data_IF_175566662035
#
_entry.id   IF_175566662035
#
_cell.length_a   1.000
_cell.length_b   1.000
_cell.length_c   1.000
_cell.angle_alpha   90.00
_cell.angle_beta   90.00
_cell.angle_gamma   90.00
#
_symmetry.space_group_name_H-M   'P 1'
#
loop_
_entity.id
_entity.type
_entity.pdbx_description
1 polymer ?
#
# COMPACT_ATOMS: atom_id res chain seq x y z
N UNK A 1 1.92 16.23 -1.10
CA UNK A 1 1.38 14.67 -0.14
C UNK A 1 -0.02 14.50 -0.49
N UNK A 2 -0.83 15.96 0.55
CA UNK A 2 -2.46 16.08 0.75
C UNK A 2 -2.92 15.97 -1.26
N UNK A 3 -2.13 16.28 -2.29
CA UNK A 3 -2.90 16.30 -3.25
C UNK A 3 -2.74 14.87 -3.87
N UNK A 4 -1.35 13.78 -3.60
CA UNK A 4 -2.02 12.86 -3.96
C UNK A 4 -3.26 11.95 -3.38
N UNK A 5 -3.74 12.45 -1.93
CA UNK A 5 -4.60 11.63 -1.58
C UNK A 5 -6.07 12.34 -2.24
N UNK A 6 -6.56 13.60 -2.03
CA UNK A 6 -7.33 14.06 -2.97
C UNK A 6 -7.39 13.22 -4.46
N UNK A 7 -6.28 12.85 -5.04
CA UNK A 7 -6.24 12.50 -6.36
C UNK A 7 -6.73 11.21 -6.56
N UNK A 8 -6.17 10.44 -5.74
CA UNK A 8 -6.43 8.79 -5.49
C UNK A 8 -8.31 8.95 -5.20
N UNK A 9 -9.03 9.87 -3.77
CA UNK A 9 -10.29 9.78 -3.26
C UNK A 9 -11.06 10.36 -4.65
N UNK A 10 -10.65 11.05 -5.41
CA UNK A 10 -11.24 11.50 -6.70
C UNK A 10 -11.73 10.15 -7.83
N UNK A 11 -10.24 9.83 -7.84
CA UNK A 11 -10.02 8.59 -9.05
C UNK A 11 -10.93 7.06 -8.49
N UNK A 12 -11.03 7.15 -7.22
CA UNK A 12 -12.00 5.87 -6.58
C UNK A 12 -13.28 6.47 -6.94
N UNK A 13 -13.99 7.34 -6.47
CA UNK A 13 -15.11 7.93 -7.01
C UNK A 13 -16.02 8.20 -8.30
N UNK A 14 -14.70 8.45 -9.24
CA UNK A 14 -14.77 8.39 -10.75
C UNK A 14 -14.96 6.62 -11.29
N UNK A 15 -13.72 5.81 -11.07
CA UNK A 15 -14.13 4.55 -11.14
C UNK A 15 -15.07 3.47 -10.61
N UNK A 16 -15.72 4.27 -9.47
CA UNK A 16 -16.63 3.29 -8.64
C UNK A 16 -16.40 2.19 -7.62
N UNK A 17 -14.69 2.43 -7.85
CA UNK A 17 -13.57 1.62 -6.74
C UNK A 17 -13.38 1.92 -5.09
N UNK A 18 -13.91 1.10 -4.19
CA UNK A 18 -13.72 1.00 -2.49
C UNK A 18 -12.31 1.48 -2.43
N UNK A 19 -11.77 2.20 -1.92
CA UNK A 19 -10.59 2.46 -0.84
C UNK A 19 -10.48 1.97 0.23
N UNK A 20 -10.01 0.03 0.26
CA UNK A 20 -10.66 -0.48 1.43
C UNK A 20 -9.35 -0.26 2.62
N UNK A 21 -8.67 0.94 2.40
CA UNK A 21 -8.09 1.33 3.83
C UNK A 21 -8.66 2.11 4.36
N UNK A 22 -9.80 2.70 4.52
CA UNK A 22 -10.58 3.48 5.17
C UNK A 22 -11.16 2.58 5.94
N UNK A 23 -11.39 3.05 7.06
CA UNK A 23 -11.88 2.17 8.22
C UNK A 23 -11.05 1.05 8.90
N UNK A 24 -10.04 0.55 8.19
CA UNK A 24 -8.83 -0.93 9.21
C UNK A 24 -8.94 -0.03 10.11
N UNK A 25 -8.81 -1.06 11.27
CA UNK A 25 -8.85 -0.86 12.51
C UNK A 25 -7.43 -0.78 12.80
N UNK A 26 -7.16 0.66 13.36
CA UNK A 26 -5.50 0.98 14.66
C UNK A 26 -5.50 0.63 15.98
N UNK A 27 -4.09 1.16 16.43
CA UNK A 27 -4.22 0.61 17.70
C UNK A 27 -4.70 1.92 18.29
N UNK A 28 -4.72 3.09 17.73
CA UNK A 28 -5.49 4.49 17.91
C UNK A 28 -7.05 5.12 17.82
N UNK A 29 -6.94 5.00 16.16
CA UNK A 29 -8.26 5.11 15.88
C UNK A 29 -8.71 4.31 14.36
N UNK A 30 -9.23 4.15 13.42
CA UNK A 30 -9.59 3.31 12.19
C UNK A 30 -8.90 4.50 11.38
N UNK A 31 -8.09 3.74 10.30
CA UNK A 31 -7.45 4.54 9.47
C UNK A 31 -8.66 5.72 8.27
N UNK A 32 -7.81 6.73 8.56
CA UNK A 32 -8.78 7.68 7.56
C UNK A 32 -8.46 8.08 6.25
N UNK A 33 -7.47 7.42 5.80
CA UNK A 33 -7.27 7.95 4.43
C UNK A 33 -6.99 6.79 3.56
N UNK A 34 -7.48 7.37 1.97
CA UNK A 34 -7.36 6.37 1.21
C UNK A 34 -6.46 6.11 0.67
N UNK A 35 -5.15 6.50 1.25
CA UNK A 35 -3.39 6.11 0.72
C UNK A 35 -2.44 6.53 2.02
N UNK A 36 -1.95 5.52 2.31
CA UNK A 36 -0.58 5.29 3.33
C UNK A 36 0.13 6.35 2.66
N UNK A 37 0.66 7.21 2.88
CA UNK A 37 1.63 7.96 2.38
C UNK A 37 2.97 8.46 3.03
N UNK A 38 4.02 7.66 3.01
CA UNK A 38 5.22 7.39 4.14
C UNK A 38 6.37 8.29 3.17
N UNK A 39 7.04 8.95 3.84
CA UNK A 39 8.16 10.28 3.15
C UNK A 39 9.62 9.87 3.78
N UNK A 40 10.31 9.36 3.05
CA UNK A 40 11.76 9.10 3.81
C UNK A 40 12.03 7.83 4.18
N UNK A 41 12.23 8.16 5.65
CA UNK A 41 12.44 7.21 6.92
C UNK A 41 11.20 6.16 7.58
N UNK A 42 10.37 7.16 7.16
CA UNK A 42 8.47 6.66 7.22
C UNK A 42 8.44 5.11 6.26
N UNK A 43 8.73 4.04 7.68
CA UNK A 43 8.09 2.67 7.09
C UNK A 43 7.13 2.62 6.25
N UNK A 44 5.59 2.71 6.91
CA UNK A 44 4.37 2.04 6.56
C UNK A 44 3.38 3.01 7.29
N UNK A 45 2.08 2.20 6.92
CA UNK A 45 0.74 3.17 7.31
C UNK A 45 0.94 5.03 7.72
N UNK A 46 2.15 5.80 7.51
CA UNK A 46 2.28 7.31 7.59
C UNK A 46 0.36 7.73 6.71
N UNK A 47 0.25 8.76 7.36
CA UNK A 47 -0.87 9.65 7.36
C UNK A 47 -0.26 10.58 5.89
N UNK A 48 -1.44 10.80 4.94
CA UNK A 48 -0.91 11.56 3.64
C UNK A 48 -1.50 13.15 4.84
N UNK A 49 -0.23 13.72 4.52
CA UNK A 49 -0.41 15.37 4.87
C UNK A 49 0.21 16.59 4.17
N UNK A 50 -0.34 17.91 5.05
CA UNK A 50 0.03 19.21 3.90
C UNK A 50 1.44 19.43 3.98
N UNK A 51 2.26 18.60 3.14
CA UNK A 51 3.34 18.75 2.98
C UNK A 51 3.42 19.03 1.23
N UNK A 52 4.59 19.94 0.89
CA UNK A 52 5.06 19.99 -0.11
C UNK A 52 6.31 19.40 -0.55
N UNK A 53 6.46 18.21 -1.11
CA UNK A 53 7.61 17.75 -1.40
C UNK A 53 8.73 18.04 -2.02
N UNK A 54 10.07 17.63 -1.76
CA UNK A 54 11.35 18.84 -2.18
C UNK A 54 12.01 18.03 -3.39
N UNK A 55 12.99 18.36 -4.20
CA UNK A 55 14.41 17.55 -4.51
C UNK A 55 14.66 16.91 -3.60
N UNK A 56 15.21 15.56 -3.85
CA UNK A 56 15.69 14.68 -2.81
C UNK A 56 14.93 13.17 -1.95
N UNK A 57 13.86 14.24 -1.86
CA UNK A 57 12.01 13.31 -0.80
C UNK A 57 12.12 11.75 -1.72
N UNK A 58 11.93 10.68 -0.77
CA UNK A 58 11.11 9.57 -0.99
C UNK A 58 10.01 9.51 -1.13
N UNK A 59 8.92 8.90 -1.58
CA UNK A 59 7.82 9.10 -1.40
C UNK A 59 6.90 7.79 -1.52
N UNK A 60 6.18 6.82 -0.27
CA UNK A 60 5.76 5.86 -0.69
C UNK A 60 4.38 6.41 -1.08
N UNK A 61 3.67 5.23 -1.90
CA UNK A 61 2.62 5.64 -1.29
C UNK A 61 1.81 3.68 -2.11
N UNK A 62 1.07 3.64 -1.13
CA UNK A 62 0.27 2.48 -0.77
C UNK A 62 -0.70 2.40 -0.62
N UNK A 63 -1.45 1.74 -1.22
CA UNK A 63 -3.27 1.36 -1.52
C UNK A 63 -3.53 0.43 -1.55
N UNK A 64 -5.02 0.12 -1.37
CA UNK A 64 -5.82 -1.28 -1.34
C UNK A 64 -7.04 -0.71 -1.91
N UNK A 65 -7.38 -1.47 -3.23
CA UNK A 65 -8.27 -0.93 -3.58
C UNK A 65 -8.96 -2.38 -4.26
N UNK A 66 -10.55 -1.64 -4.67
CA UNK A 66 -11.43 -3.21 -4.96
C UNK A 66 -11.71 -2.84 -6.25
N UNK A 67 -11.61 -3.76 -6.89
CA UNK A 67 -12.20 -3.83 -8.31
C UNK A 67 -13.20 -2.68 -8.32
N UNK A 68 -13.79 -2.51 -9.60
CA UNK A 68 -14.90 -1.80 -9.79
C UNK A 68 -16.29 -1.96 -9.84
N UNK A 69 -17.10 -1.81 -8.68
CA UNK A 69 -18.41 -2.39 -8.41
C UNK A 69 -19.62 -1.69 -9.29
N UNK A 70 -20.48 -2.54 -9.30
CA UNK A 70 -21.55 -2.01 -10.19
C UNK A 70 -22.55 -0.62 -9.22
N UNK A 71 -22.60 0.16 -10.16
CA UNK A 71 -23.41 1.52 -9.46
C UNK A 71 -24.71 1.13 -8.94
N UNK A 72 -25.48 -0.13 -9.41
CA UNK A 72 -26.66 -0.67 -8.86
C UNK A 72 -26.37 -1.43 -7.18
N UNK A 73 -25.00 -1.82 -7.30
CA UNK A 73 -24.74 -2.24 -6.02
C UNK A 73 -24.69 -1.33 -4.64
N UNK A 74 -23.30 -0.62 -5.36
CA UNK A 74 -23.27 0.76 -4.48
C UNK A 74 -22.15 1.85 -5.41
N UNK A 75 -23.28 3.00 -5.17
CA UNK A 75 -22.32 4.02 -5.72
C UNK A 75 -21.39 4.78 -5.31
N UNK A 76 -20.41 4.59 -5.54
CA UNK A 76 -19.05 5.18 -4.59
C UNK A 76 -19.14 6.51 -4.79
N UNK A 77 -19.70 7.00 -5.26
CA UNK A 77 -19.61 8.32 -5.67
C UNK A 77 -19.80 9.04 -4.85
N UNK A 78 -21.49 8.20 -4.03
CA UNK A 78 -22.33 9.24 -3.26
C UNK A 78 -21.83 9.47 -1.06
N UNK A 79 -20.67 8.32 -1.18
CA UNK A 79 -19.88 8.04 0.13
C UNK A 79 -18.81 9.46 0.46
N UNK A 80 -19.11 9.75 1.30
CA UNK A 80 -18.19 10.91 2.14
C UNK A 80 -17.44 10.29 2.34
N UNK A 81 -16.02 10.17 1.96
CA UNK A 81 -14.68 9.75 2.48
C UNK A 81 -13.85 10.21 3.63
N UNK A 82 -14.76 11.37 3.89
CA UNK A 82 -14.38 12.00 5.89
C UNK A 82 -14.83 10.93 6.37
N UNK A 83 -16.11 10.34 6.55
CA UNK A 83 -17.26 10.20 7.55
C UNK A 83 -16.62 8.56 7.54
N UNK A 84 -15.72 8.15 7.72
CA UNK A 84 -14.52 6.71 8.31
C UNK A 84 -15.81 5.74 8.88
N UNK A 85 -16.78 5.95 9.39
CA UNK A 85 -17.69 5.28 10.33
C UNK A 85 -18.99 4.99 8.96
N UNK A 86 -19.03 5.74 8.04
CA UNK A 86 -19.86 5.50 6.94
C UNK A 86 -19.33 4.40 5.91
N UNK A 87 -18.07 4.75 5.93
CA UNK A 87 -16.88 4.12 4.69
C UNK A 87 -17.23 2.45 5.02
N UNK A 88 -16.62 2.98 6.48
CA UNK A 88 -16.32 1.52 6.95
C UNK A 88 -17.10 -0.13 6.62
N UNK A 89 -18.53 0.46 7.14
CA UNK A 89 -19.63 -0.51 6.97
C UNK A 89 -19.44 -1.49 5.56
N UNK A 90 -19.03 -0.71 4.57
CA UNK A 90 -18.89 -1.27 3.39
C UNK A 90 -17.33 -1.80 2.83
N UNK A 91 -16.38 -1.13 3.49
CA UNK A 91 -14.70 -1.36 3.28
C UNK A 91 -14.60 -2.76 4.33
N UNK A 92 -15.19 -3.29 5.24
CA UNK A 92 -15.78 -4.27 6.23
C UNK A 92 -16.01 -5.57 5.89
N UNK A 93 -17.32 -5.36 4.72
CA UNK A 93 -18.24 -6.12 4.26
C UNK A 93 -17.81 -6.19 2.58
N UNK A 94 -17.08 -5.39 2.17
CA UNK A 94 -16.67 -6.22 1.22
C UNK A 94 -15.83 -7.26 0.84
N UNK A 95 -16.11 -8.34 -0.39
CA UNK A 95 -15.99 -9.29 -0.63
C UNK A 95 -15.27 -9.55 -2.04
N UNK A 96 -15.77 -8.94 -2.55
CA UNK A 96 -14.92 -8.91 -3.84
C UNK A 96 -13.86 -9.14 -4.24
N UNK A 97 -13.08 -8.66 -5.57
CA UNK A 97 -11.46 -9.01 -5.50
C UNK A 97 -10.87 -7.35 -5.85
N UNK A 98 -9.54 -7.13 -4.66
CA UNK A 98 -9.11 -6.10 -4.57
C UNK A 98 -7.58 -6.47 -4.78
N UNK A 99 -6.61 -5.18 -5.43
CA UNK A 99 -5.81 -4.97 -5.24
C UNK A 99 -4.73 -4.24 -4.11
N UNK A 100 -3.92 -4.53 -3.23
CA UNK A 100 -3.08 -3.73 -2.71
C UNK A 100 -1.80 -3.48 -2.76
N UNK A 101 -0.89 -2.76 -2.82
CA UNK A 101 0.24 -2.24 -3.43
C UNK A 101 1.07 -0.80 -3.80
N UNK A 102 2.41 -0.77 -3.36
CA UNK A 102 3.23 -0.15 -2.73
C UNK A 102 3.87 0.19 -3.35
N UNK A 103 4.44 1.68 -4.22
CA UNK A 103 5.04 2.35 -4.79
C UNK A 103 5.59 3.35 -4.55
N UNK A 104 7.26 3.05 -4.62
CA UNK A 104 8.42 4.47 -4.22
C UNK A 104 8.32 5.07 -5.28
N UNK A 105 8.61 6.44 -5.34
CA UNK A 105 8.99 7.96 -6.04
C UNK A 105 9.83 8.65 -5.98
N UNK A 106 10.82 8.34 -7.03
CA UNK A 106 11.84 10.04 -6.02
C UNK A 106 11.58 11.01 -6.63
N UNK A 107 11.55 12.39 -5.64
CA UNK A 107 10.97 13.27 -6.41
C UNK A 107 12.75 13.96 -6.81
N UNK A 108 12.02 14.92 -8.03
CA UNK A 108 13.32 15.19 -8.78
C UNK A 108 15.01 14.40 -8.83
N UNK A 109 16.27 14.81 -7.76
CA UNK A 109 16.76 14.30 -8.17
C UNK A 109 17.30 13.45 -6.51
N UNK A 110 17.24 12.01 -6.88
CA UNK A 110 17.48 11.14 -5.46
C UNK A 110 18.78 11.03 -5.13
N UNK A 111 19.29 11.44 -4.05
CA UNK A 111 21.14 10.96 -3.82
C UNK A 111 21.40 9.18 -4.17
N UNK A 112 22.44 9.11 -4.62
CA UNK A 112 22.73 7.70 -5.63
C UNK A 112 22.42 6.35 -4.12
N UNK A 113 22.70 6.91 -2.82
CA UNK A 113 22.00 6.08 -1.91
C UNK A 113 20.99 5.21 -1.82
N UNK A 114 19.69 6.79 -2.20
CA UNK A 114 18.11 6.57 -2.53
C UNK A 114 17.97 5.05 -3.85
N UNK A 115 18.75 5.71 -4.95
CA UNK A 115 18.76 5.40 -5.88
C UNK A 115 18.79 3.62 -6.14
N UNK A 116 20.05 3.37 -5.40
CA UNK A 116 20.67 2.08 -4.70
C UNK A 116 19.55 1.11 -4.09
N UNK A 117 19.01 1.46 -2.78
CA UNK A 117 18.31 1.81 -2.41
C UNK A 117 16.43 0.93 -2.83
N UNK A 118 16.56 2.05 -3.78
CA UNK A 118 15.18 1.71 -4.77
C UNK A 118 15.55 0.25 -5.62
N UNK A 119 16.30 0.21 -6.43
CA UNK A 119 17.13 -0.93 -7.06
C UNK A 119 16.78 -2.13 -6.37
N UNK A 120 17.50 -2.49 -5.20
CA UNK A 120 17.97 -3.14 -4.48
C UNK A 120 16.48 -3.81 -3.96
N UNK A 121 15.53 -2.79 -3.61
CA UNK A 121 14.66 -3.38 -3.36
C UNK A 121 13.29 -4.20 -4.07
N UNK A 122 13.48 -3.63 -5.19
CA UNK A 122 12.52 -3.82 -6.66
C UNK A 122 13.06 -5.03 -6.88
N UNK A 123 14.81 -5.20 -7.06
CA UNK A 123 15.13 -6.62 -7.31
C UNK A 123 14.99 -8.14 -6.54
N UNK A 124 14.96 -7.17 -4.76
CA UNK A 124 14.36 -8.06 -3.84
C UNK A 124 12.90 -9.06 -3.85
N UNK A 125 11.90 -7.56 -4.01
CA UNK A 125 10.54 -7.96 -4.81
C UNK A 125 10.57 -9.19 -5.57
N UNK A 126 11.33 -8.59 -7.03
CA UNK A 126 11.00 -10.20 -8.52
C UNK A 126 12.02 -11.22 -7.91
N UNK A 127 13.07 -11.42 -6.96
CA UNK A 127 13.30 -12.59 -6.57
C UNK A 127 12.43 -13.50 -5.45
N UNK A 128 11.62 -12.68 -4.61
CA UNK A 128 10.65 -13.15 -3.81
C UNK A 128 9.39 -13.82 -5.17
N UNK A 129 9.33 -12.88 -5.61
CA UNK A 129 7.71 -13.12 -6.96
C UNK A 129 8.45 -14.84 -7.56
N UNK A 130 9.88 -14.82 -8.00
CA UNK A 130 10.13 -15.94 -8.68
C UNK A 130 10.12 -17.09 -7.83
N UNK A 131 10.02 -17.25 -6.67
CA UNK A 131 10.10 -18.04 -5.17
C UNK A 131 8.01 -18.40 -5.33
N UNK A 132 7.58 -17.89 -5.94
CA UNK A 132 6.34 -18.46 -5.31
C UNK A 132 5.70 -19.15 -6.75
N UNK A 133 6.03 -20.09 -6.38
CA UNK A 133 5.63 -21.36 -7.47
C UNK A 133 5.02 -22.96 -6.59
N UNK A 134 4.68 -23.55 -7.22
CA UNK A 134 4.57 -25.02 -6.78
C UNK A 134 5.49 -25.69 -6.30
N UNK A 135 5.79 -26.22 -4.92
CA UNK A 135 6.14 -26.58 -3.72
C UNK A 135 7.18 -26.10 -3.11
N UNK A 136 7.09 -24.39 -3.33
CA UNK A 136 7.73 -23.69 -2.02
C UNK A 136 6.61 -22.88 -1.13
N UNK A 137 7.49 -22.97 -0.09
CA UNK A 137 6.98 -22.25 1.06
C UNK A 137 6.90 -20.71 1.06
N UNK A 138 5.90 -20.17 1.78
CA UNK A 138 5.92 -18.36 2.39
C UNK A 138 7.10 -18.44 2.76
N UNK A 139 8.37 -18.83 3.63
CA UNK A 139 9.44 -18.88 3.72
C UNK A 139 10.47 -18.96 2.91
N UNK A 140 10.01 -19.44 1.76
CA UNK A 140 11.47 -19.40 0.58
C UNK A 140 11.13 -18.18 0.14
N UNK A 141 10.32 -17.33 0.06
CA UNK A 141 9.78 -15.65 -0.52
C UNK A 141 11.00 -15.21 0.22
N UNK A 142 10.63 -15.12 1.62
CA UNK A 142 11.14 -13.77 2.66
C UNK A 142 12.74 -14.65 2.66
N UNK A 143 12.86 -15.56 2.56
CA UNK A 143 14.75 -16.27 2.39
C UNK A 143 15.29 -15.57 1.15
N UNK A 144 14.46 -15.14 0.18
CA UNK A 144 15.49 -15.03 -1.12
C UNK A 144 15.05 -13.46 -1.18
N UNK A 145 14.51 -12.63 -0.54
CA UNK A 145 14.40 -11.30 -0.64
C UNK A 145 14.82 -10.70 0.80
N UNK A 146 15.69 -11.74 1.84
CA UNK A 146 16.51 -11.45 2.95
C UNK A 146 17.81 -11.36 2.65
N UNK A 147 18.22 -12.93 1.80
CA UNK A 147 19.34 -13.18 1.57
C UNK A 147 19.98 -11.67 0.13
N UNK A 148 19.26 -11.71 -0.44
CA UNK A 148 19.49 -10.49 -1.54
C UNK A 148 19.79 -9.20 -0.96
N UNK A 149 18.74 -8.31 -0.12
CA UNK A 149 18.65 -7.15 0.47
C UNK A 149 19.93 -7.04 1.31
N UNK A 150 20.11 -8.14 2.35
CA UNK A 150 21.53 -7.99 3.29
C UNK A 150 22.62 -8.49 2.98
N UNK A 151 22.74 -9.40 1.55
CA UNK A 151 24.45 -8.88 0.84
C UNK A 151 24.97 -7.85 0.29
N UNK A 152 23.35 -7.09 0.04
CA UNK A 152 24.09 -5.60 -0.44
C UNK A 152 24.06 -4.51 1.14
N UNK A 153 24.34 -5.03 1.90
CA UNK A 153 24.24 -4.26 3.37
C UNK A 153 23.11 -3.41 3.96
N UNK A 154 21.59 -3.71 3.24
CA UNK A 154 20.38 -3.24 3.59
C UNK A 154 19.95 -4.23 4.57
N UNK A 155 18.75 -3.52 5.57
CA UNK A 155 18.36 -4.46 6.62
C UNK A 155 16.64 -5.03 6.05
N UNK A 156 16.10 -6.09 6.48
CA UNK A 156 14.86 -6.07 6.34
C UNK A 156 13.70 -5.83 7.57
N UNK A 157 13.02 -5.04 7.73
CA UNK A 157 12.14 -4.79 8.58
C UNK A 157 11.39 -6.22 8.90
N UNK A 158 11.71 -6.74 10.33
CA UNK A 158 11.07 -8.13 10.81
C UNK A 158 10.05 -7.78 11.77
N UNK A 159 9.03 -6.82 11.97
CA UNK A 159 8.59 -6.07 13.11
C UNK A 159 7.02 -6.46 12.20
N UNK A 160 7.02 -6.55 11.18
CA UNK A 160 6.13 -6.44 9.68
C UNK A 160 6.15 -7.79 8.91
N UNK A 161 5.08 -8.26 8.84
CA UNK A 161 4.96 -9.50 8.23
C UNK A 161 3.99 -9.14 6.82
N UNK A 162 3.92 -9.84 5.32
CA UNK A 162 2.74 -9.77 4.59
C UNK A 162 2.12 -10.92 5.18
N UNK A 163 1.28 -10.65 4.18
CA UNK A 163 -0.19 -11.24 4.28
C UNK A 163 -0.84 -12.16 2.82
N UNK A 164 -1.54 -12.80 2.84
CA UNK A 164 -2.63 -13.14 1.79
C UNK A 164 -3.60 -12.23 1.49
N UNK A 165 -4.24 -12.28 0.41
CA UNK A 165 -5.36 -11.05 -0.22
C UNK A 165 -5.95 -12.14 -0.81
N UNK A 166 -7.14 -11.73 -0.28
CA UNK A 166 -8.49 -12.66 -1.51
C UNK A 166 -9.66 -12.12 -0.95
N UNK A 167 -11.00 -12.86 -0.69
CA UNK A 167 -12.42 -12.16 -0.29
C UNK A 167 -12.04 -10.99 0.87
N UNK A 168 -10.81 -11.10 1.62
CA UNK A 168 -10.74 -9.79 2.25
C UNK A 168 -9.10 -9.75 2.32
N UNK A 169 -8.90 -8.18 2.48
CA UNK A 169 -7.55 -7.52 2.85
C UNK A 169 -6.77 -8.35 3.13
N UNK A 170 -6.73 -8.75 4.30
CA UNK A 170 -6.00 -9.14 4.86
C UNK A 170 -5.89 -10.74 5.07
N UNK A 171 -5.51 -12.09 5.14
CA UNK A 171 -5.40 -13.01 4.67
C UNK A 171 -4.43 -13.94 5.06
N UNK A 172 -4.43 -14.89 6.04
CA UNK A 172 -3.52 -15.89 6.16
C UNK A 172 -2.51 -15.92 4.95
N UNK A 173 -1.50 -16.58 4.97
CA UNK A 173 -0.73 -16.92 3.87
C UNK A 173 -0.58 -18.33 3.90
#
# INVERSE_FOLDING_TARGET
MWEVEEYVRRRCKEENVLPLQIGVEGSIMDYPYATCCGLNDEVAHAFPRHYILKDGDLLKVDMVLSEPIDKSVLDVSKLDFDNVAQVKKYTESYSGGLADSCWAYAIGTPSDEVKKLMEVTREAMYLGIEQAVVGNRIGDIGAAIQEYAESRGYGVVRDLVGHGVGPTMHEEP
#
